data_IF_755098157540
#
_entry.id   IF_755098157540
#
_cell.length_a   1.000
_cell.length_b   1.000
_cell.length_c   1.000
_cell.angle_alpha   90.00
_cell.angle_beta   90.00
_cell.angle_gamma   90.00
#
_symmetry.space_group_name_H-M   'P 1'
#
loop_
_entity.id
_entity.type
_entity.pdbx_description
1 polymer ?
#
# COMPACT_ATOMS: atom_id res chain seq x y z
N UNK A 1 -5.35 18.19 -28.32
CA UNK A 1 -5.12 16.76 -28.62
C UNK A 1 -4.97 16.32 -27.33
N UNK A 2 -6.27 15.83 -26.76
CA UNK A 2 -6.07 14.85 -25.28
C UNK A 2 -6.24 13.48 -25.67
N UNK A 3 -5.02 13.10 -25.62
CA UNK A 3 -4.97 11.67 -25.84
C UNK A 3 -5.59 11.24 -23.78
N UNK A 4 -7.00 10.63 -24.09
CA UNK A 4 -7.87 10.52 -22.89
C UNK A 4 -7.06 8.70 -23.02
N UNK A 5 -6.49 8.12 -21.96
CA UNK A 5 -6.00 6.93 -21.85
C UNK A 5 -7.21 6.39 -21.24
N UNK A 6 -7.41 5.20 -21.98
CA UNK A 6 -8.50 4.46 -21.74
C UNK A 6 -7.33 3.23 -20.55
N UNK A 7 -7.18 4.07 -19.72
CA UNK A 7 -6.39 2.84 -18.87
C UNK A 7 -7.01 1.40 -18.77
N UNK A 8 -6.64 0.67 -19.26
CA UNK A 8 -6.92 -0.81 -18.47
C UNK A 8 -7.13 -0.87 -17.63
N UNK A 9 -8.73 -1.07 -17.33
CA UNK A 9 -8.90 -1.38 -15.91
C UNK A 9 -8.88 -3.19 -15.27
N UNK A 10 -8.28 -3.51 -14.62
CA UNK A 10 -7.79 -5.04 -14.62
C UNK A 10 -8.79 -5.65 -14.29
N UNK A 11 -9.11 -6.59 -15.10
CA UNK A 11 -10.40 -8.06 -15.21
C UNK A 11 -10.17 -8.05 -13.49
N UNK A 12 -11.49 -8.41 -12.56
CA UNK A 12 -11.98 -8.89 -11.49
C UNK A 12 -10.69 -10.18 -11.42
N UNK A 13 -10.45 -10.73 -9.92
CA UNK A 13 -10.09 -12.30 -9.87
C UNK A 13 -11.00 -12.93 -9.23
N UNK A 14 -11.33 -14.30 -9.68
CA UNK A 14 -12.08 -15.33 -9.10
C UNK A 14 -12.09 -15.51 -8.21
N UNK A 15 -10.63 -15.75 -7.41
CA UNK A 15 -10.23 -15.51 -5.57
C UNK A 15 -9.56 -14.22 -5.16
N UNK A 16 -9.97 -14.12 -4.19
CA UNK A 16 -9.59 -12.49 -3.54
C UNK A 16 -7.52 -12.71 -3.48
N UNK A 17 -7.30 -11.27 -3.77
CA UNK A 17 -5.98 -11.24 -4.21
C UNK A 17 -4.77 -12.09 -2.61
N UNK A 18 -5.31 -11.45 -1.58
CA UNK A 18 -4.84 -11.90 -0.29
C UNK A 18 -5.01 -13.62 0.15
N UNK A 19 -5.70 -14.27 -0.79
CA UNK A 19 -5.88 -15.75 -0.99
C UNK A 19 -5.03 -16.49 -2.00
N UNK A 20 -4.96 -15.64 -2.71
CA UNK A 20 -4.22 -16.27 -4.20
C UNK A 20 -2.81 -15.57 -4.32
N UNK A 21 -2.01 -14.57 -3.05
CA UNK A 21 -0.87 -14.29 -3.42
C UNK A 21 -0.54 -14.29 -1.77
N UNK A 22 0.95 -14.74 -1.43
CA UNK A 22 1.54 -14.88 -0.05
C UNK A 22 1.88 -13.24 0.59
N UNK A 23 2.08 -12.07 -0.48
CA UNK A 23 2.61 -11.02 0.06
C UNK A 23 2.49 -9.86 -0.93
N UNK A 24 1.74 -8.36 -0.94
CA UNK A 24 1.64 -7.76 -1.82
C UNK A 24 2.64 -6.27 -1.28
N UNK A 25 3.22 -5.66 -2.25
CA UNK A 25 4.00 -4.70 -2.85
C UNK A 25 3.21 -3.36 -2.72
N UNK A 26 3.01 -2.56 -1.74
CA UNK A 26 1.74 -1.22 -1.80
C UNK A 26 2.72 -0.35 -2.45
N UNK A 27 2.65 0.58 -3.21
CA UNK A 27 2.78 2.35 -3.12
C UNK A 27 2.17 2.55 -2.34
N UNK A 28 2.46 3.84 -1.61
CA UNK A 28 1.87 4.81 -0.44
C UNK A 28 1.25 5.45 -1.62
N UNK A 29 2.01 6.83 -1.77
CA UNK A 29 1.13 8.10 -2.55
C UNK A 29 0.40 7.66 -3.35
N UNK A 30 -1.00 8.30 -3.20
CA UNK A 30 -2.09 8.08 -3.72
C UNK A 30 -2.83 6.35 -3.72
N UNK A 31 -2.29 5.47 -2.81
CA UNK A 31 -2.68 3.88 -2.72
C UNK A 31 -3.12 3.78 -1.62
N UNK A 32 -2.46 4.08 -0.53
CA UNK A 32 -2.67 3.90 0.96
C UNK A 32 -2.92 5.45 1.55
N UNK A 33 -2.06 6.27 1.41
CA UNK A 33 -2.32 7.70 1.69
C UNK A 33 -2.49 8.86 0.35
N UNK A 34 -3.37 10.06 0.47
CA UNK A 34 -2.96 11.18 0.09
C UNK A 34 -3.31 12.20 0.88
N UNK A 35 -2.26 13.29 0.61
CA UNK A 35 -2.30 14.61 1.12
C UNK A 35 -1.96 14.18 2.92
N UNK A 36 -1.57 13.43 3.47
CA UNK A 36 -1.43 13.08 4.78
C UNK A 36 -2.60 12.39 5.33
N UNK A 37 -3.63 11.92 4.76
CA UNK A 37 -4.83 10.87 5.07
C UNK A 37 -4.95 9.73 4.75
N UNK A 38 -5.32 8.73 5.48
CA UNK A 38 -5.54 7.63 4.54
C UNK A 38 -6.91 7.55 3.46
N UNK A 39 -6.22 6.70 2.41
CA UNK A 39 -7.60 6.65 1.57
C UNK A 39 -8.21 5.66 2.18
N UNK A 40 -9.54 6.21 1.79
CA UNK A 40 -11.20 5.69 1.43
C UNK A 40 -10.71 4.27 1.47
N UNK A 41 -11.03 3.29 2.68
CA UNK A 41 -11.06 1.49 2.24
C UNK A 41 -9.70 1.05 2.89
N UNK A 42 -8.84 1.91 2.63
CA UNK A 42 -7.07 1.56 2.41
C UNK A 42 -7.34 0.69 3.43
N UNK A 43 -7.13 1.15 4.61
CA UNK A 43 -7.54 0.48 6.00
C UNK A 43 -7.33 -1.01 6.09
N UNK A 44 -8.97 -0.98 6.57
CA UNK A 44 -9.48 -1.71 6.32
C UNK A 44 -9.18 -3.18 5.41
N UNK A 45 -8.55 -3.35 3.96
CA UNK A 45 -9.11 -3.62 2.85
C UNK A 45 -7.15 -4.22 3.61
N UNK A 46 -6.24 -3.66 3.91
CA UNK A 46 -5.08 -4.00 4.06
C UNK A 46 -5.04 -4.97 5.66
N UNK A 47 -6.11 -4.15 6.59
CA UNK A 47 -6.39 -5.28 7.57
C UNK A 47 -7.19 -6.60 7.44
N UNK A 48 -7.56 -6.58 6.20
CA UNK A 48 -8.08 -7.57 6.10
C UNK A 48 -6.97 -8.61 5.20
N UNK A 49 -6.81 -8.30 4.71
CA UNK A 49 -5.29 -8.66 4.10
C UNK A 49 -4.64 -9.57 4.40
N UNK A 50 -3.73 -9.04 5.68
CA UNK A 50 -3.10 -8.98 7.03
C UNK A 50 -3.93 -10.41 7.84
N UNK A 51 -5.21 -10.05 7.68
CA UNK A 51 -5.79 -10.92 8.71
C UNK A 51 -5.90 -12.48 8.00
N UNK A 52 -6.23 -12.46 6.38
CA UNK A 52 -6.06 -13.55 5.70
C UNK A 52 -4.13 -14.18 5.39
N UNK A 53 -3.60 -13.92 6.28
CA UNK A 53 -2.43 -14.34 6.24
C UNK A 53 -0.97 -13.68 4.94
N UNK A 54 -1.75 -12.50 4.41
CA UNK A 54 -1.17 -11.66 3.20
C UNK A 54 -0.13 -10.51 4.24
N UNK A 55 1.35 -11.03 4.06
CA UNK A 55 2.31 -9.99 4.25
C UNK A 55 2.49 -8.70 3.72
N UNK A 56 2.83 -7.51 4.16
CA UNK A 56 2.04 -6.44 3.46
C UNK A 56 3.48 -5.94 3.33
N UNK A 57 4.39 -5.19 1.96
CA UNK A 57 5.41 -4.51 2.26
C UNK A 57 5.33 -3.04 1.75
N UNK A 58 5.36 -2.05 2.01
CA UNK A 58 5.23 -0.94 1.97
C UNK A 58 6.26 -0.38 1.02
N UNK A 59 6.01 -0.03 -0.26
CA UNK A 59 7.63 0.02 -1.02
C UNK A 59 7.24 1.65 -1.54
N UNK A 60 8.04 2.54 -1.18
CA UNK A 60 7.88 3.95 -1.79
C UNK A 60 9.15 4.56 -2.55
N UNK A 61 8.90 5.09 -3.66
CA UNK A 61 9.83 6.09 -4.51
C UNK A 61 10.28 7.40 -3.67
N UNK A 62 9.71 7.72 -2.76
CA UNK A 62 9.66 9.16 -2.03
C UNK A 62 10.84 8.34 -0.87
N UNK A 63 12.22 9.21 -1.14
CA UNK A 63 13.05 9.25 -0.50
C UNK A 63 13.55 10.00 0.64
N UNK A 64 12.40 11.11 0.88
CA UNK A 64 12.22 11.98 1.45
C UNK A 64 12.38 11.71 3.66
N UNK A 65 11.33 10.83 3.92
CA UNK A 65 11.28 10.34 5.03
C UNK A 65 11.96 8.99 5.35
N UNK A 66 12.49 8.65 6.35
CA UNK A 66 13.09 7.15 6.30
C UNK A 66 12.47 6.23 6.82
N UNK A 67 12.51 4.91 6.75
CA UNK A 67 11.95 3.48 7.03
C UNK A 67 11.05 4.08 8.36
N UNK A 68 11.63 4.42 9.36
CA UNK A 68 10.99 4.62 10.98
C UNK A 68 9.87 5.73 10.51
N UNK A 69 10.42 6.68 9.70
CA UNK A 69 9.31 7.98 10.20
C UNK A 69 7.81 7.53 8.74
N UNK A 70 8.21 6.59 7.82
CA UNK A 70 6.93 6.37 7.16
C UNK A 70 6.30 4.84 7.75
N UNK A 71 6.95 4.36 8.62
CA UNK A 71 6.10 3.07 9.66
C UNK A 71 5.15 3.77 10.62
N UNK A 72 5.91 4.97 11.39
CA UNK A 72 4.90 5.69 12.39
C UNK A 72 3.70 5.95 11.77
N UNK A 73 3.99 7.26 10.85
CA UNK A 73 3.40 7.50 9.97
C UNK A 73 1.59 6.50 9.66
N UNK A 74 2.27 5.37 8.87
CA UNK A 74 1.45 4.72 8.47
C UNK A 74 0.43 3.78 9.68
N UNK A 75 0.87 3.77 11.21
CA UNK A 75 0.52 3.25 12.00
C UNK A 75 -0.53 4.39 12.95
N UNK A 76 0.04 5.69 12.82
CA UNK A 76 -0.74 6.47 12.40
C UNK A 76 -2.34 6.78 12.30
N UNK A 77 -2.04 6.44 10.72
CA UNK A 77 -3.16 6.38 10.00
C UNK A 77 -4.21 4.78 10.01
N UNK A 78 -3.58 4.30 11.48
CA UNK A 78 -4.48 3.02 11.77
C UNK A 78 -3.47 1.76 10.36
N UNK A 79 -2.79 1.69 10.00
CA UNK A 79 -2.08 0.60 9.49
C UNK A 79 -0.97 0.78 10.41
N UNK A 80 -1.36 -0.96 11.01
CA UNK A 80 0.11 -1.02 11.98
C UNK A 80 1.48 -1.71 10.74
N UNK A 81 2.38 -0.49 11.20
CA UNK A 81 3.70 -0.94 10.55
C UNK A 81 5.06 -0.83 11.11
N UNK A 82 5.78 -1.77 10.83
CA UNK A 82 7.21 -1.83 11.19
C UNK A 82 7.90 -1.48 10.10
N UNK A 83 9.21 -0.23 10.42
CA UNK A 83 10.08 -0.16 9.72
C UNK A 83 10.79 -1.28 8.71
N UNK A 84 10.68 -2.28 8.90
CA UNK A 84 11.01 -3.93 8.11
C UNK A 84 10.08 -3.33 7.13
N UNK A 85 8.88 -3.14 7.20
CA UNK A 85 8.04 -3.71 6.28
C UNK A 85 7.79 -2.05 5.20
N UNK A 86 8.67 -1.46 5.17
CA UNK A 86 8.77 -0.08 4.21
C UNK A 86 10.31 -0.23 3.58
N UNK A 87 10.39 -0.53 2.32
CA UNK A 87 11.21 -0.50 1.22
C UNK A 87 11.07 1.35 0.47
N UNK A 88 12.67 1.94 0.73
CA UNK A 88 12.17 3.27 0.23
C UNK A 88 13.78 3.00 -0.74
N UNK A 89 13.53 3.78 -2.13
CA UNK A 89 14.42 3.91 -3.28
C UNK A 89 15.73 4.51 -2.69
N UNK A 90 15.71 4.81 -1.37
CA UNK A 90 17.04 4.94 -1.08
C UNK A 90 18.17 4.22 -0.49
N UNK A 91 17.73 2.91 -0.15
CA UNK A 91 18.05 1.88 0.14
C UNK A 91 18.92 1.14 -1.03
#
# INVERSE_FOLDING_TARGET
>A
MSHQQDGVRPSGSATALSEAYDTALLDLDGVVYAGGEAIVHAVESLATARAAGMHLAYVTNNALRTPDAVAEHLTELGVPAEPSDVITSAQ
#
